data_IF_173211646690
#
_entry.id   IF_173211646690
#
_cell.length_a   1.000
_cell.length_b   1.000
_cell.length_c   1.000
_cell.angle_alpha   90.00
_cell.angle_beta   90.00
_cell.angle_gamma   90.00
#
_symmetry.space_group_name_H-M   'P 1'
#
loop_
_entity.id
_entity.type
_entity.pdbx_description
1 polymer ?
#
# COMPACT_ATOMS: atom_id res chain seq x y z
N UNK A 1 14.05 -4.71 -5.34
CA UNK A 1 14.90 -3.65 -4.91
C UNK A 1 15.32 -3.15 -5.77
N UNK A 2 15.37 -1.55 -5.41
CA UNK A 2 16.45 -0.73 -5.94
C UNK A 2 17.86 -0.30 -6.04
N UNK A 3 18.87 -0.11 -7.00
CA UNK A 3 20.05 0.03 -6.39
C UNK A 3 20.61 0.55 -5.32
N UNK A 4 21.10 0.33 -4.51
CA UNK A 4 21.82 0.82 -3.18
C UNK A 4 22.40 2.05 -3.72
N UNK A 5 22.88 2.49 -4.88
CA UNK A 5 24.00 3.79 -5.33
C UNK A 5 22.95 4.73 -5.55
N UNK A 6 21.57 4.76 -5.90
CA UNK A 6 20.38 5.50 -6.68
C UNK A 6 19.25 5.65 -5.79
N UNK A 7 19.61 4.76 -4.38
CA UNK A 7 18.22 4.69 -3.06
C UNK A 7 17.89 5.95 -3.05
N UNK A 8 18.75 7.08 -2.18
CA UNK A 8 18.40 7.99 -1.66
C UNK A 8 17.77 9.20 -2.80
N UNK A 9 17.93 9.22 -3.90
CA UNK A 9 17.55 9.89 -5.29
C UNK A 9 16.05 8.99 -5.70
N UNK A 10 15.81 8.03 -5.46
CA UNK A 10 14.75 7.37 -5.94
C UNK A 10 13.93 7.46 -4.73
N UNK A 11 14.08 7.76 -3.55
CA UNK A 11 13.24 7.90 -2.54
C UNK A 11 12.51 9.18 -2.25
N UNK A 12 13.49 10.58 -2.92
CA UNK A 12 13.23 11.94 -2.87
C UNK A 12 12.41 12.15 -3.94
N UNK A 13 12.33 10.84 -5.08
CA UNK A 13 11.21 11.16 -6.32
C UNK A 13 9.89 10.71 -5.79
N UNK A 14 10.30 9.29 -5.52
CA UNK A 14 8.89 8.96 -4.96
C UNK A 14 7.93 9.99 -4.05
N UNK A 15 8.88 10.35 -3.04
CA UNK A 15 8.16 11.05 -2.18
C UNK A 15 7.98 12.72 -2.64
N UNK A 16 8.17 13.49 -3.89
CA UNK A 16 7.62 14.44 -4.46
C UNK A 16 6.51 13.72 -4.87
N UNK A 17 6.33 12.52 -5.65
CA UNK A 17 5.05 11.80 -6.23
C UNK A 17 3.53 12.54 -5.35
N UNK A 18 2.97 13.28 -6.58
CA UNK A 18 1.62 13.72 -5.81
C UNK A 18 0.71 12.54 -4.70
N UNK A 19 -0.58 13.08 -4.36
CA UNK A 19 -0.96 12.37 -3.57
C UNK A 19 -2.60 12.90 -3.97
N UNK A 20 -3.79 13.59 -4.55
CA UNK A 20 -4.21 14.48 -4.79
C UNK A 20 -5.61 13.40 -5.15
N UNK A 21 -5.58 12.35 -5.49
CA UNK A 21 -6.14 11.65 -6.21
C UNK A 21 -5.75 9.90 -6.22
N UNK A 22 -7.26 9.10 -5.91
CA UNK A 22 -6.69 7.57 -5.55
C UNK A 22 -5.64 6.53 -6.15
N UNK A 23 -5.71 7.30 -7.94
CA UNK A 23 -5.10 6.76 -9.15
C UNK A 23 -3.24 7.12 -8.21
N UNK A 24 -3.60 8.62 -8.58
CA UNK A 24 -2.16 9.00 -7.75
C UNK A 24 -1.49 8.52 -6.64
N UNK A 25 -2.12 8.44 -5.27
CA UNK A 25 -1.38 7.27 -4.11
C UNK A 25 -1.26 6.19 -4.42
N UNK A 26 -2.08 5.52 -5.83
CA UNK A 26 -1.50 4.04 -5.65
C UNK A 26 -0.34 3.86 -6.48
N UNK A 27 -0.02 5.16 -7.28
CA UNK A 27 0.82 4.76 -8.19
C UNK A 27 2.47 5.15 -7.44
N UNK A 28 1.81 6.10 -6.34
CA UNK A 28 3.46 6.15 -5.28
C UNK A 28 3.23 5.39 -4.63
N UNK A 29 2.30 4.38 -3.99
CA UNK A 29 2.22 3.51 -3.28
C UNK A 29 3.20 2.36 -4.19
N UNK A 30 2.87 1.80 -5.22
CA UNK A 30 3.62 1.04 -6.04
C UNK A 30 4.71 1.32 -6.24
N UNK A 31 5.18 2.53 -6.49
CA UNK A 31 6.57 2.46 -6.32
C UNK A 31 7.48 2.40 -5.47
N UNK A 32 7.21 3.07 -4.00
CA UNK A 32 7.54 2.74 -2.27
C UNK A 32 7.74 1.12 -2.25
N UNK A 33 6.61 0.43 -2.89
CA UNK A 33 7.09 -0.84 -2.76
C UNK A 33 8.49 -1.84 -3.58
N UNK A 34 8.26 -0.75 -5.07
CA UNK A 34 9.32 -1.70 -6.03
C UNK A 34 10.77 -0.91 -4.97
N UNK A 35 10.47 0.50 -4.02
CA UNK A 35 12.40 0.34 -3.68
C UNK A 35 12.13 -0.50 -2.72
N UNK A 36 11.02 -0.82 -1.57
CA UNK A 36 11.27 -1.45 -1.02
C UNK A 36 12.24 -1.05 0.41
N UNK A 37 12.19 -0.52 0.86
CA UNK A 37 13.49 0.45 1.74
C UNK A 37 14.48 -0.21 3.02
N UNK A 38 13.25 -1.37 3.33
CA UNK A 38 14.14 -2.37 4.43
C UNK A 38 14.29 -3.37 4.14
N UNK A 39 15.13 -4.12 4.90
CA UNK A 39 15.79 -5.35 5.05
C UNK A 39 14.55 -6.23 5.26
N UNK A 40 13.28 -5.91 5.91
CA UNK A 40 12.60 -6.47 6.44
C UNK A 40 11.10 -5.71 6.93
N UNK A 41 9.69 -6.15 6.60
CA UNK A 41 8.77 -5.41 7.19
C UNK A 41 7.91 -4.41 6.57
N UNK A 42 8.43 -4.10 5.01
CA UNK A 42 7.85 -3.38 4.20
C UNK A 42 6.42 -3.36 4.13
N UNK A 43 6.15 -4.66 3.74
CA UNK A 43 4.88 -4.51 3.16
C UNK A 43 3.64 -4.18 4.20
N UNK A 44 4.10 -4.47 5.58
CA UNK A 44 3.04 -3.88 7.06
C UNK A 44 3.64 -2.13 6.84
N UNK A 45 5.02 -2.00 6.71
CA UNK A 45 4.91 -0.23 6.77
C UNK A 45 4.32 0.00 5.55
N UNK A 46 4.50 0.43 4.24
CA UNK A 46 4.18 0.33 3.27
C UNK A 46 2.08 0.23 3.32
N UNK A 47 1.86 -0.58 3.54
CA UNK A 47 0.34 -0.58 4.29
C UNK A 47 -0.15 0.48 4.72
N UNK A 48 0.24 0.54 5.76
CA UNK A 48 0.02 1.17 6.84
C UNK A 48 0.12 3.30 6.50
N UNK A 49 1.29 2.82 5.62
CA UNK A 49 1.48 4.24 4.93
C UNK A 49 0.69 4.98 4.05
N UNK A 50 0.11 3.71 2.97
CA UNK A 50 -1.14 3.82 1.89
C UNK A 50 -2.31 4.56 2.74
N UNK A 51 -2.50 3.79 3.84
CA UNK A 51 -3.50 4.43 4.61
C UNK A 51 -3.64 5.75 5.11
N UNK A 52 -2.68 6.00 5.81
CA UNK A 52 -2.47 7.03 6.08
C UNK A 52 -2.38 8.39 5.14
N UNK A 53 -1.67 7.92 3.56
CA UNK A 53 -1.88 8.69 2.48
C UNK A 53 -3.40 9.37 2.04
N UNK A 54 -4.57 8.16 2.23
CA UNK A 54 -5.61 7.58 1.60
C UNK A 54 -6.47 8.61 2.46
N UNK A 55 -5.99 8.46 4.32
CA UNK A 55 -6.95 9.06 4.97
C UNK A 55 -6.34 10.56 4.85
N UNK A 56 -5.72 11.20 4.60
CA UNK A 56 -5.03 12.43 4.41
C UNK A 56 -5.56 13.16 3.51
N UNK A 57 -5.73 12.55 2.19
CA UNK A 57 -6.50 13.16 1.23
C UNK A 57 -7.68 13.37 0.63
N UNK A 58 -8.34 11.80 1.03
CA UNK A 58 -9.13 11.07 0.64
C UNK A 58 -10.60 11.05 1.72
N UNK A 59 -10.08 11.32 2.78
CA UNK A 59 -10.50 10.78 3.92
C UNK A 59 -11.29 9.11 3.83
N UNK A 60 -10.23 8.39 3.98
CA UNK A 60 -10.62 6.57 3.16
C UNK A 60 -9.55 5.52 4.06
N UNK A 61 -9.57 4.99 4.32
CA UNK A 61 -8.40 3.49 4.76
C UNK A 61 -8.93 2.41 4.11
N UNK A 62 -8.00 1.28 4.00
CA UNK A 62 -8.93 0.22 3.14
C UNK A 62 -8.79 -0.79 4.15
N UNK A 63 -10.74 -1.31 4.07
CA UNK A 63 -10.95 -2.50 4.49
C UNK A 63 -9.77 -3.56 4.17
N UNK A 64 -8.86 -4.13 4.90
CA UNK A 64 -8.12 -5.08 3.96
C UNK A 64 -8.63 -6.22 5.26
N UNK A 65 -9.43 -6.81 5.21
CA UNK A 65 -9.86 -7.95 5.32
C UNK A 65 -11.00 -8.65 4.03
N UNK A 66 -11.25 -7.27 3.36
CA UNK A 66 -12.00 -7.15 2.49
C UNK A 66 -11.04 -8.18 1.01
N UNK A 67 -9.96 -8.20 1.65
CA UNK A 67 -8.84 -8.19 0.44
C UNK A 67 -8.55 -9.87 0.42
N UNK A 68 -8.38 -10.72 -0.14
CA UNK A 68 -7.61 -11.74 -0.28
C UNK A 68 -6.52 -11.83 -0.04
N UNK A 69 -5.58 -12.78 0.47
CA UNK A 69 -4.18 -12.24 0.73
C UNK A 69 -3.40 -13.09 -0.74
N UNK A 70 -3.94 -13.83 -1.37
CA UNK A 70 -2.76 -14.56 -2.58
C UNK A 70 -3.51 -13.26 -3.51
N UNK A 71 -4.57 -12.71 -3.27
CA UNK A 71 -5.09 -12.24 -4.89
C UNK A 71 -4.50 -11.01 -4.63
N UNK A 72 -4.33 -10.34 -3.75
CA UNK A 72 -3.78 -8.92 -2.97
C UNK A 72 -2.02 -9.35 -3.51
N UNK A 73 -1.28 -10.33 -2.83
CA UNK A 73 0.57 -10.67 -3.42
C UNK A 73 0.36 -11.18 -4.64
N UNK A 74 -0.47 -11.39 -5.21
CA UNK A 74 -0.02 -11.67 -7.12
C UNK A 74 -0.05 -10.43 -7.23
N UNK A 75 -1.30 -9.29 -6.93
CA UNK A 75 -1.58 -8.11 -7.71
C UNK A 75 -0.54 -7.20 -7.81
N UNK A 76 -0.06 -7.58 -6.14
CA UNK A 76 1.25 -6.47 -6.14
C UNK A 76 2.17 -6.84 -6.39
N UNK A 77 2.71 -8.46 -7.01
CA UNK A 77 4.11 -8.60 -7.88
C UNK A 77 3.91 -8.48 -9.11
N UNK A 78 2.41 -8.67 -9.78
CA UNK A 78 2.22 -7.62 -10.90
C UNK A 78 2.03 -6.18 -11.32
N UNK A 79 2.04 -5.18 -10.28
CA UNK A 79 1.74 -3.73 -10.29
C UNK A 79 3.30 -3.20 -10.46
N UNK A 80 4.54 -3.93 -10.77
CA UNK A 80 5.54 -3.21 -11.18
C UNK A 80 5.75 -3.07 -12.76
N UNK A 81 4.52 -4.07 -13.12
CA UNK A 81 4.40 -3.85 -14.87
C UNK A 81 3.09 -3.14 -15.20
N UNK A 82 2.09 -3.61 -14.23
CA UNK A 82 0.62 -2.79 -14.46
C UNK A 82 0.13 -2.96 -13.20
N UNK A 83 -0.05 -1.64 -12.87
CA UNK A 83 -0.98 -0.74 -11.65
C UNK A 83 -2.58 -1.25 -11.55
N UNK A 84 -3.15 -1.68 -12.74
CA UNK A 84 -4.48 -1.72 -12.73
C UNK A 84 -4.92 -3.18 -12.39
N UNK A 85 -4.52 -3.95 -11.32
CA UNK A 85 -5.02 -5.15 -11.14
C UNK A 85 -5.14 -4.48 -9.87
N UNK A 86 -3.87 -4.10 -8.85
CA UNK A 86 -4.08 -3.60 -7.40
C UNK A 86 -4.73 -2.27 -7.35
N UNK A 87 -4.92 -1.49 -8.15
CA UNK A 87 -6.46 -0.35 -8.22
C UNK A 87 -7.50 -0.67 -8.02
N UNK A 88 -7.76 -1.74 -8.56
CA UNK A 88 -9.49 -2.56 -8.91
C UNK A 88 -9.18 -3.40 -7.78
N UNK A 89 -8.22 -4.02 -7.25
CA UNK A 89 -8.98 -4.73 -6.03
C UNK A 89 -9.12 -3.89 -4.93
N UNK A 90 -8.50 -2.67 -4.87
CA UNK A 90 -8.10 -1.72 -3.48
C UNK A 90 -9.11 -0.97 -3.76
N UNK A 91 -9.78 -0.14 -4.51
CA UNK A 91 -10.77 0.35 -5.17
C UNK A 91 -12.17 0.43 -3.99
N UNK A 92 -12.65 -0.83 -4.32
CA UNK A 92 -13.78 -1.12 -3.78
C UNK A 92 -13.55 -1.24 -2.36
N UNK A 93 -12.82 -1.63 -1.52
CA UNK A 93 -12.10 -2.00 -0.31
C UNK A 93 -12.30 -1.02 0.12
N UNK A 94 -12.28 0.49 -0.17
CA UNK A 94 -12.03 1.98 0.67
C UNK A 94 -13.26 1.61 1.50
N UNK A 95 -13.28 2.23 2.95
CA UNK A 95 -13.91 2.56 3.48
C UNK A 95 -13.92 3.87 4.04
N UNK A 96 -14.85 4.85 4.62
CA UNK A 96 -15.10 6.06 5.38
C UNK A 96 -14.08 5.87 7.31
N UNK A 97 -14.74 4.85 7.68
CA UNK A 97 -14.45 4.22 8.96
C UNK A 97 -12.96 4.48 9.73
N UNK A 98 -12.57 5.83 8.86
CA UNK A 98 -11.10 6.25 9.02
C UNK A 98 -10.73 6.44 10.60
N UNK A 99 -11.64 6.78 11.16
CA UNK A 99 -11.68 6.66 13.35
C UNK A 99 -12.43 5.82 13.71
N UNK A 100 -12.39 4.44 13.30
CA UNK A 100 -12.94 3.39 14.42
C UNK A 100 -11.65 2.40 14.56
N UNK A 101 -11.68 2.71 15.62
CA UNK A 101 -10.59 1.66 16.71
C UNK A 101 -10.06 0.05 16.19
N UNK A 102 -12.02 -0.31 15.83
CA UNK A 102 -12.07 -2.15 15.71
C UNK A 102 -11.86 -1.83 13.98
N UNK A 103 -12.22 -0.82 12.82
CA UNK A 103 -11.33 -1.32 11.75
C UNK A 103 -10.35 -1.08 11.45
N UNK A 104 -9.18 -0.27 12.17
CA UNK A 104 -7.91 -0.13 11.99
C UNK A 104 -7.33 -1.30 13.04
N UNK A 105 -7.69 -1.81 14.21
CA UNK A 105 -6.89 -3.27 14.89
C UNK A 105 -7.28 -4.46 13.99
N UNK A 106 -8.19 -4.41 13.41
CA UNK A 106 -8.71 -5.26 12.34
C UNK A 106 -7.44 -5.40 11.23
N UNK A 107 -7.50 -4.26 10.49
CA UNK A 107 -6.68 -4.28 9.11
C UNK A 107 -5.07 -4.06 9.73
N UNK A 108 -4.66 -4.26 11.03
CA UNK A 108 -3.17 -4.66 11.27
C UNK A 108 -2.93 -5.72 11.41
N UNK A 109 -4.03 -6.67 12.20
CA UNK A 109 -3.75 -8.07 12.33
C UNK A 109 -4.13 -8.78 10.67
N UNK A 110 -5.30 -8.31 9.98
CA UNK A 110 -4.65 -8.99 8.19
C UNK A 110 -4.08 -8.25 7.92
N UNK A 111 -2.89 -7.10 7.69
CA UNK A 111 -1.80 -6.80 7.40
C UNK A 111 -0.84 -8.08 7.63
N UNK A 112 -0.84 -8.21 8.78
CA UNK A 112 0.22 -9.46 9.72
C UNK A 112 -0.01 -10.83 9.05
N UNK A 113 -1.49 -11.19 8.76
CA UNK A 113 -1.44 -12.25 8.15
C UNK A 113 -1.24 -12.42 7.01
N UNK A 114 -0.52 -11.16 5.76
CA UNK A 114 -0.20 -11.51 4.51
C UNK A 114 0.93 -11.83 4.63
N UNK A 115 2.00 -11.56 5.63
CA UNK A 115 3.22 -11.59 5.85
C UNK A 115 3.49 -12.70 6.49
N UNK A 116 2.99 -14.05 7.17
CA UNK A 116 2.91 -15.03 7.72
C UNK A 116 2.92 -16.06 6.57
N UNK A 117 4.03 -16.63 6.67
CA UNK A 117 4.16 -18.20 6.06
C UNK A 117 3.21 -18.95 6.51
N UNK A 118 2.75 -20.24 5.22
CA UNK A 118 1.69 -21.27 5.68
C UNK A 118 2.02 -21.95 7.07
#
# INVERSE_FOLDING_TARGET
>A
FANCMHFPETLQAIERMPETTFDEIMDKYVEMNVAHPFMEGNGRSTRIWLDLMLKRSLKRCVDWSQIDKNEYLSAMRESVSDSTHIKALVEPALTTKIDDREMFMKGIDYSYYYEQDE
#
